data_IF_258112737408
#
_entry.id   IF_258112737408
#
_cell.length_a   1.000
_cell.length_b   1.000
_cell.length_c   1.000
_cell.angle_alpha   90.00
_cell.angle_beta   90.00
_cell.angle_gamma   90.00
#
_symmetry.space_group_name_H-M   'P 1'
#
loop_
_entity.id
_entity.type
_entity.pdbx_description
1 polymer ?
#
# COMPACT_ATOMS: atom_id res chain seq x y z
N UNK A 1 19.42 -33.90 -23.43
CA UNK A 1 19.88 -33.17 -22.34
C UNK A 1 18.92 -31.54 -22.84
N UNK A 2 18.04 -30.88 -21.77
CA UNK A 2 17.35 -29.71 -21.31
C UNK A 2 18.42 -29.01 -20.87
N UNK A 3 19.10 -27.96 -21.84
CA UNK A 3 20.06 -26.67 -21.10
C UNK A 3 19.25 -26.32 -20.73
N UNK A 4 19.45 -25.70 -19.22
CA UNK A 4 18.93 -24.98 -18.82
C UNK A 4 19.18 -23.16 -19.36
N UNK A 5 17.68 -22.47 -19.38
CA UNK A 5 17.86 -21.55 -20.27
C UNK A 5 18.96 -20.34 -19.24
N UNK A 6 19.65 -19.33 -20.47
CA UNK A 6 19.82 -18.46 -19.37
C UNK A 6 19.05 -17.47 -18.33
N UNK A 7 19.25 -16.84 -17.33
CA UNK A 7 18.58 -15.95 -16.67
C UNK A 7 19.33 -14.73 -16.29
N UNK A 8 18.79 -13.55 -16.37
CA UNK A 8 18.63 -12.34 -16.24
C UNK A 8 17.96 -11.62 -14.67
N UNK A 9 18.86 -11.29 -14.11
CA UNK A 9 19.13 -10.31 -12.78
C UNK A 9 18.52 -8.97 -13.03
N UNK A 10 17.08 -8.92 -12.78
CA UNK A 10 16.42 -7.46 -12.59
C UNK A 10 16.58 -6.42 -11.56
N UNK A 11 17.14 -5.69 -10.88
CA UNK A 11 17.28 -4.93 -9.45
C UNK A 11 16.24 -3.84 -9.78
N UNK A 12 15.55 -3.87 -8.75
CA UNK A 12 14.61 -2.95 -8.35
C UNK A 12 15.19 -1.92 -7.41
N UNK A 13 15.01 -0.92 -7.33
CA UNK A 13 15.22 0.01 -6.06
C UNK A 13 14.81 0.81 -5.60
N UNK A 14 14.15 0.96 -4.52
CA UNK A 14 13.45 2.41 -4.04
C UNK A 14 13.83 3.45 -3.08
N UNK A 15 13.49 4.60 -2.99
CA UNK A 15 14.05 5.21 -1.59
C UNK A 15 13.06 6.16 -1.22
N UNK A 16 12.61 5.93 0.03
CA UNK A 16 11.35 6.63 0.36
C UNK A 16 11.25 8.03 0.63
N UNK A 17 10.86 8.75 1.62
CA UNK A 17 10.83 10.30 1.89
C UNK A 17 11.74 10.31 2.90
N UNK A 18 12.01 9.90 3.66
CA UNK A 18 12.95 9.50 4.96
C UNK A 18 14.14 8.74 4.75
N UNK A 19 14.75 8.52 3.94
CA UNK A 19 16.06 7.85 3.25
C UNK A 19 15.69 6.74 3.24
N UNK A 20 14.43 5.78 3.61
CA UNK A 20 14.85 4.65 3.79
C UNK A 20 15.20 3.92 2.49
N UNK A 21 15.72 2.83 1.93
CA UNK A 21 15.95 2.15 0.68
C UNK A 21 15.99 0.53 0.84
N UNK A 22 14.90 0.44 -0.25
CA UNK A 22 15.13 -0.85 -0.09
C UNK A 22 15.15 -1.65 -2.03
N UNK A 23 15.95 -2.49 -1.98
CA UNK A 23 16.05 -3.64 -3.11
C UNK A 23 15.47 -4.83 -3.25
N UNK A 24 14.56 -5.23 -4.60
CA UNK A 24 14.65 -6.43 -4.60
C UNK A 24 15.04 -6.68 -6.48
N UNK A 25 15.93 -8.25 -5.68
CA UNK A 25 16.03 -8.55 -7.25
C UNK A 25 15.51 -9.64 -7.87
N UNK A 26 14.75 -9.51 -8.93
CA UNK A 26 13.96 -10.68 -9.69
C UNK A 26 14.62 -11.38 -10.51
N UNK A 27 14.70 -12.44 -10.67
CA UNK A 27 15.40 -13.58 -11.73
C UNK A 27 14.75 -14.02 -12.45
N UNK A 28 14.73 -13.65 -14.13
CA UNK A 28 13.70 -13.61 -15.39
C UNK A 28 14.76 -15.11 -15.99
N UNK A 29 14.06 -15.85 -16.87
CA UNK A 29 14.63 -17.08 -17.68
C UNK A 29 14.56 -15.85 -18.81
N UNK A 30 15.90 -15.85 -19.37
CA UNK A 30 16.54 -15.18 -20.40
C UNK A 30 15.80 -15.97 -21.67
N UNK A 31 14.82 -15.07 -23.05
CA UNK A 31 13.75 -15.44 -24.05
C UNK A 31 12.81 -15.84 -24.01
N UNK A 32 12.01 -14.77 -22.87
CA UNK A 32 10.39 -15.38 -22.42
C UNK A 32 10.10 -13.47 -23.18
N UNK A 33 9.50 -13.91 -23.84
CA UNK A 33 8.94 -12.46 -24.27
C UNK A 33 8.09 -12.36 -23.04
N UNK A 34 7.39 -12.81 -22.60
CA UNK A 34 6.33 -12.25 -21.08
C UNK A 34 6.71 -13.02 -19.70
N UNK A 35 7.82 -12.52 -19.24
CA UNK A 35 7.82 -12.41 -18.19
C UNK A 35 6.73 -12.65 -16.97
N UNK A 36 7.08 -13.67 -15.93
CA UNK A 36 5.79 -13.76 -15.21
C UNK A 36 5.52 -12.50 -13.74
N UNK A 37 4.80 -11.72 -14.12
CA UNK A 37 4.31 -11.09 -13.46
C UNK A 37 4.97 -11.03 -12.04
N UNK A 38 5.81 -10.24 -11.26
CA UNK A 38 6.10 -10.25 -10.48
C UNK A 38 5.90 -8.61 -9.70
N UNK A 39 5.53 -8.54 -8.18
CA UNK A 39 5.16 -7.85 -7.22
C UNK A 39 6.00 -7.34 -6.70
N UNK A 40 6.88 -6.03 -6.68
CA UNK A 40 7.69 -5.26 -5.96
C UNK A 40 6.62 -4.80 -4.86
N UNK A 41 6.74 -5.35 -3.20
CA UNK A 41 5.77 -5.02 -2.31
C UNK A 41 6.66 -4.16 -1.25
N UNK A 42 6.64 -2.34 -1.52
CA UNK A 42 7.03 -2.22 -0.85
C UNK A 42 6.17 -1.14 0.45
N UNK A 43 6.52 -1.67 1.69
CA UNK A 43 5.65 -1.25 2.77
C UNK A 43 5.93 -0.52 3.78
N UNK A 44 5.61 0.90 2.89
CA UNK A 44 6.54 2.42 3.27
C UNK A 44 5.30 3.17 2.92
N UNK A 45 5.05 3.64 4.52
CA UNK A 45 3.46 4.91 4.51
C UNK A 45 3.71 6.23 4.17
N UNK A 46 4.79 6.24 3.65
CA UNK A 46 5.14 8.07 3.01
C UNK A 46 5.21 7.75 1.60
N UNK A 47 5.62 8.89 1.09
CA UNK A 47 5.96 9.39 -0.70
C UNK A 47 7.62 8.72 -0.48
N UNK A 48 7.48 8.21 -1.88
CA UNK A 48 8.71 7.80 -2.52
C UNK A 48 8.65 7.55 -3.77
N UNK A 49 10.33 7.37 -4.27
CA UNK A 49 10.65 7.29 -5.99
C UNK A 49 11.12 6.00 -5.71
N UNK A 50 10.68 5.28 -7.03
CA UNK A 50 10.92 4.11 -7.69
C UNK A 50 11.92 4.48 -8.51
N UNK A 51 13.08 3.66 -8.76
CA UNK A 51 14.25 3.93 -10.00
C UNK A 51 14.19 2.25 -10.58
N UNK A 52 14.69 1.85 -11.71
CA UNK A 52 14.95 1.16 -11.65
C UNK A 52 16.72 0.56 -12.62
N UNK A 53 17.06 -0.21 -12.13
CA UNK A 53 18.18 -0.62 -12.50
C UNK A 53 18.77 -1.76 -12.92
N UNK A 54 19.01 -2.40 -14.43
CA UNK A 54 19.70 -3.26 -14.40
C UNK A 54 20.91 -3.85 -14.49
N UNK A 55 21.40 -4.27 -13.16
CA UNK A 55 22.40 -4.50 -12.37
C UNK A 55 23.57 -5.48 -13.30
N UNK A 56 22.73 -6.59 -14.01
CA UNK A 56 23.54 -7.02 -15.12
C UNK A 56 22.86 -8.22 -15.64
N UNK A 57 23.48 -8.50 -17.33
CA UNK A 57 22.95 -9.68 -18.41
C UNK A 57 24.07 -10.88 -17.80
N UNK A 58 23.82 -11.80 -17.82
CA UNK A 58 24.41 -12.86 -17.55
C UNK A 58 23.76 -14.05 -18.03
N UNK A 59 23.96 -14.72 -19.38
CA UNK A 59 24.93 -13.51 -20.86
C UNK A 59 24.28 -12.06 -21.18
N UNK A 60 25.32 -11.76 -21.46
CA UNK A 60 25.52 -10.37 -22.27
C UNK A 60 24.82 -10.22 -23.03
N UNK A 61 23.58 -10.35 -23.19
CA UNK A 61 22.57 -10.54 -24.75
C UNK A 61 22.59 -9.65 -25.38
N UNK A 62 23.30 -7.85 -25.26
CA UNK A 62 23.02 -6.95 -25.84
C UNK A 62 20.82 -6.70 -25.70
N UNK A 63 20.39 -7.46 -24.87
CA UNK A 63 19.04 -7.02 -25.24
C UNK A 63 18.48 -5.82 -23.87
N UNK A 64 17.50 -5.03 -25.04
CA UNK A 64 16.44 -3.44 -23.55
C UNK A 64 15.37 -4.55 -22.99
N UNK A 65 16.17 -4.66 -21.63
CA UNK A 65 14.13 -4.76 -20.70
C UNK A 65 13.07 -3.61 -21.04
N UNK A 66 12.24 -4.02 -21.39
CA UNK A 66 11.00 -3.18 -21.51
C UNK A 66 10.11 -3.81 -20.41
N UNK A 67 10.02 -2.83 -18.91
CA UNK A 67 8.53 -3.11 -18.33
C UNK A 67 7.24 -2.54 -18.63
N UNK A 68 6.29 -3.69 -19.19
CA UNK A 68 4.98 -2.78 -19.42
C UNK A 68 3.75 -3.08 -18.31
N UNK A 69 3.27 -2.45 -18.26
CA UNK A 69 2.04 -2.64 -17.10
C UNK A 69 2.33 -2.68 -15.82
N UNK A 70 3.70 -1.35 -15.27
CA UNK A 70 4.26 -1.07 -14.12
C UNK A 70 2.86 -0.45 -13.38
N UNK A 71 2.22 -1.27 -12.41
CA UNK A 71 1.27 -0.89 -11.31
C UNK A 71 2.18 -0.49 -10.31
N UNK A 72 1.69 0.90 -9.60
CA UNK A 72 2.28 0.97 -8.19
C UNK A 72 0.59 1.14 -7.33
N UNK A 73 0.71 0.22 -6.38
CA UNK A 73 -0.69 0.21 -5.88
C UNK A 73 -0.19 1.30 -4.46
N UNK A 74 -0.77 2.51 -4.33
CA UNK A 74 -0.75 2.53 -2.80
C UNK A 74 -1.91 3.05 -2.17
N UNK A 75 -1.57 2.09 -0.83
CA UNK A 75 -2.49 2.35 -0.02
C UNK A 75 -2.06 3.87 0.66
N UNK A 76 -3.00 4.58 1.19
CA UNK A 76 -3.19 5.16 1.69
C UNK A 76 -3.78 4.87 3.08
N UNK A 77 -3.24 5.36 4.20
CA UNK A 77 -3.76 4.68 5.65
C UNK A 77 -4.90 5.72 5.38
N UNK A 78 -6.12 5.17 5.41
CA UNK A 78 -7.91 6.11 5.49
C UNK A 78 -7.93 6.45 6.73
N UNK A 79 -7.62 7.67 7.06
CA UNK A 79 -7.53 8.19 8.19
C UNK A 79 -8.83 8.27 8.10
N UNK A 80 -9.96 7.44 9.08
CA UNK A 80 -11.08 6.87 8.88
C UNK A 80 -11.42 8.82 10.24
N UNK A 81 -11.54 9.91 9.69
CA UNK A 81 -12.25 10.73 10.62
C UNK A 81 -13.70 10.48 10.76
N UNK A 82 -14.44 10.61 12.07
CA UNK A 82 -16.03 10.30 11.81
C UNK A 82 -16.48 11.65 11.08
N UNK A 83 -17.34 11.48 10.21
CA UNK A 83 -18.32 12.56 9.63
C UNK A 83 -18.69 13.84 10.34
N UNK A 84 -18.69 15.00 10.31
CA UNK A 84 -19.15 15.66 11.74
C UNK A 84 -20.76 15.39 11.72
N UNK A 85 -20.91 14.88 10.82
CA UNK A 85 -22.78 14.50 11.38
C UNK A 85 -22.86 13.56 12.41
N UNK A 86 -21.94 12.54 12.11
CA UNK A 86 -22.29 11.73 12.98
C UNK A 86 -21.39 11.63 14.40
N UNK A 87 -20.80 12.66 14.72
CA UNK A 87 -20.40 13.43 15.74
C UNK A 87 -21.48 14.38 16.52
N UNK A 88 -22.24 15.09 15.53
CA UNK A 88 -23.37 15.66 16.04
C UNK A 88 -24.12 15.01 16.52
N UNK A 89 -24.88 13.94 15.86
CA UNK A 89 -25.97 12.98 16.16
C UNK A 89 -25.31 12.28 17.04
N UNK A 90 -24.37 11.65 17.60
CA UNK A 90 -24.22 11.20 18.83
C UNK A 90 -24.15 12.64 19.79
N UNK A 91 -23.67 13.42 19.85
CA UNK A 91 -23.14 14.71 21.10
C UNK A 91 -25.09 14.71 21.09
N UNK A 92 -25.77 15.18 19.86
CA UNK A 92 -27.47 15.51 20.42
C UNK A 92 -28.07 14.19 20.72
N UNK A 93 -27.98 12.66 20.75
CA UNK A 93 -28.27 11.75 20.87
C UNK A 93 -28.42 11.54 22.36
N UNK A 94 -26.61 11.48 23.26
CA UNK A 94 -26.49 11.94 24.36
C UNK A 94 -27.00 12.52 25.18
N UNK A 95 -26.96 13.96 24.78
CA UNK A 95 -27.74 14.89 25.09
C UNK A 95 -29.09 14.60 25.60
N UNK A 96 -30.19 13.89 24.41
CA UNK A 96 -31.06 13.61 24.52
C UNK A 96 -31.76 12.47 25.56
N UNK A 97 -31.36 11.63 25.58
CA UNK A 97 -31.05 10.81 26.65
C UNK A 97 -30.67 11.16 28.26
N UNK A 98 -29.77 12.41 27.97
CA UNK A 98 -29.20 12.68 29.83
C UNK A 98 -30.52 13.32 30.31
N UNK A 99 -31.53 13.95 28.68
CA UNK A 99 -32.48 15.29 29.36
C UNK A 99 -33.72 14.38 29.76
N UNK A 100 -33.87 12.75 28.88
CA UNK A 100 -35.05 12.46 29.10
C UNK A 100 -35.24 11.40 30.63
N UNK A 101 -33.46 11.35 30.98
CA UNK A 101 -33.19 10.43 32.37
C UNK A 101 -33.80 11.30 33.86
N UNK A 102 -33.38 12.81 32.89
CA UNK A 102 -33.72 13.84 34.20
C UNK A 102 -35.13 13.94 34.56
N UNK A 103 -36.18 13.97 33.60
CA UNK A 103 -37.29 14.26 34.10
C UNK A 103 -37.92 13.28 35.13
N UNK A 104 -37.52 11.79 34.07
CA UNK A 104 -38.04 10.25 34.98
C UNK A 104 -37.87 10.65 36.26
N UNK A 105 -36.96 11.15 36.75
CA UNK A 105 -36.71 11.20 38.69
C UNK A 105 -37.38 12.58 39.12
N UNK A 106 -38.36 13.80 38.56
CA UNK A 106 -38.35 14.44 39.01
C UNK A 106 -40.07 14.05 39.37
N UNK A 107 -40.75 13.31 39.05
CA UNK A 107 -42.02 12.54 39.53
C UNK A 107 -42.06 12.04 40.45
N UNK A 108 -41.21 11.48 41.09
CA UNK A 108 -41.22 10.25 42.00
C UNK A 108 -40.91 11.60 43.50
N UNK A 109 -41.12 12.48 43.83
CA UNK A 109 -41.03 13.47 45.02
C UNK A 109 -42.41 13.78 45.35
N UNK A 110 -43.27 13.81 45.22
CA UNK A 110 -45.08 13.55 45.77
C UNK A 110 -45.38 12.62 45.74
N UNK A 111 -45.38 11.77 47.08
CA UNK A 111 -46.19 10.79 47.20
C UNK A 111 -45.55 10.44 49.11
#
# INVERSE_FOLDING_TARGET
GLTALPTVNVTFSGFGASGNFANQVFTIAAGLTAPMLQTFNLNWTNAFNVWFTVQSFSPNLGSAVQFTNVVTTFQDPVNVVPEPISMALLGTGLAGVAAARRRRKGEKHEA
#
